data_IF_822679895545
#
_entry.id   IF_822679895545
#
_cell.length_a   1.000
_cell.length_b   1.000
_cell.length_c   1.000
_cell.angle_alpha   90.00
_cell.angle_beta   90.00
_cell.angle_gamma   90.00
#
_symmetry.space_group_name_H-M   'P 1'
#
loop_
_entity.id
_entity.type
_entity.pdbx_description
1 polymer ?
#
# COMPACT_ATOMS: atom_id res chain seq x y z
N UNK A 1 -3.17 -6.41 10.79
CA UNK A 1 -2.72 -5.23 11.28
C UNK A 1 -2.44 -4.57 9.52
N UNK A 2 -3.16 -3.14 9.77
CA UNK A 2 -3.20 -2.26 8.47
C UNK A 2 -2.27 -1.72 8.26
N UNK A 3 -1.75 -1.48 6.78
CA UNK A 3 -0.71 -0.43 6.36
C UNK A 3 -1.43 0.35 5.08
N UNK A 4 -0.76 1.80 5.61
CA UNK A 4 -1.13 2.43 4.24
C UNK A 4 0.33 2.39 3.34
N UNK A 5 0.46 2.09 2.17
CA UNK A 5 1.43 1.96 1.48
C UNK A 5 1.16 2.84 0.30
N UNK A 6 2.42 3.86 0.22
CA UNK A 6 2.36 5.11 -0.59
C UNK A 6 3.20 4.92 -1.67
N UNK A 7 2.79 5.13 -2.54
CA UNK A 7 3.25 4.93 -4.01
C UNK A 7 3.44 6.39 -4.81
N UNK A 8 4.92 6.52 -4.99
CA UNK A 8 5.36 7.75 -5.48
C UNK A 8 5.53 7.08 -7.09
N UNK A 9 4.72 7.54 -8.24
CA UNK A 9 5.06 6.86 -9.65
C UNK A 9 6.29 7.37 -10.30
N UNK A 10 6.65 6.93 -11.22
CA UNK A 10 7.75 6.90 -11.86
C UNK A 10 7.24 7.26 -13.49
N UNK A 11 6.46 6.24 -13.72
CA UNK A 11 4.93 6.04 -14.90
C UNK A 11 4.31 5.81 -14.88
N UNK A 12 2.84 6.35 -14.69
CA UNK A 12 2.10 6.02 -14.77
C UNK A 12 1.30 5.15 -15.82
N UNK A 13 1.33 5.52 -17.15
CA UNK A 13 1.22 4.43 -18.12
C UNK A 13 1.35 3.55 -18.25
N UNK A 14 2.67 3.24 -17.63
CA UNK A 14 3.56 1.66 -17.75
C UNK A 14 2.67 0.96 -16.47
N UNK A 15 2.52 1.62 -15.68
CA UNK A 15 1.97 0.70 -14.11
C UNK A 15 0.80 0.64 -14.37
N UNK A 16 -0.43 1.53 -15.33
CA UNK A 16 -1.33 1.00 -15.02
C UNK A 16 -1.39 -0.28 -16.93
N UNK A 17 -0.99 -0.09 -17.19
CA UNK A 17 -0.40 -1.01 -18.71
C UNK A 17 -0.16 -2.47 -18.08
N UNK A 18 0.60 -2.62 -16.82
CA UNK A 18 1.11 -3.87 -16.65
C UNK A 18 0.06 -3.92 -15.25
N UNK A 19 -1.09 -4.03 -14.58
CA UNK A 19 -1.57 -3.61 -14.14
C UNK A 19 -3.05 -4.72 -14.85
N UNK A 20 -3.21 -3.79 -15.75
CA UNK A 20 -4.45 -4.80 -17.17
C UNK A 20 -3.53 -5.58 -17.26
N UNK A 21 -2.69 -5.85 -17.91
CA UNK A 21 -2.02 -7.21 -17.88
C UNK A 21 -1.59 -8.52 -16.73
N UNK A 22 -1.08 -8.01 -16.15
CA UNK A 22 -0.77 -9.00 -14.66
C UNK A 22 -1.68 -8.29 -12.99
N UNK A 23 -2.66 -7.50 -12.87
CA UNK A 23 -2.99 -7.72 -11.85
C UNK A 23 -2.20 -7.23 -11.00
N UNK A 24 -2.59 -7.09 -9.63
CA UNK A 24 -1.64 -6.48 -8.50
C UNK A 24 -0.09 -7.13 -8.06
N UNK A 25 -0.44 -8.77 -8.44
CA UNK A 25 0.86 -9.12 -8.70
C UNK A 25 1.23 -9.78 -7.17
N UNK A 26 0.21 -9.78 -6.03
CA UNK A 26 0.60 -9.67 -4.32
C UNK A 26 0.69 -11.64 -4.29
N UNK A 27 1.56 -11.77 -3.10
CA UNK A 27 1.28 -12.99 -2.41
C UNK A 27 -0.13 -13.42 -1.34
N UNK A 28 -0.16 -14.35 -1.59
CA UNK A 28 -1.14 -14.63 -0.35
C UNK A 28 -0.83 -13.88 0.98
N UNK A 29 -1.38 -14.01 1.36
CA UNK A 29 -1.78 -13.58 2.80
C UNK A 29 -1.28 -11.85 2.91
N UNK A 30 -1.30 -11.32 1.34
CA UNK A 30 -1.48 -9.51 1.70
C UNK A 30 -2.45 -9.27 0.93
N UNK A 31 -3.45 -8.77 1.46
CA UNK A 31 -4.73 -7.95 1.37
C UNK A 31 -4.62 -6.53 0.80
N UNK A 32 -4.98 -6.23 -0.39
CA UNK A 32 -6.11 -5.04 -0.70
C UNK A 32 -6.92 -4.47 -0.04
N UNK A 33 -7.37 -3.52 0.48
CA UNK A 33 -8.85 -2.96 0.82
C UNK A 33 -9.23 -1.68 0.20
N UNK A 34 -8.26 -0.54 -0.12
CA UNK A 34 -8.50 0.33 -0.96
C UNK A 34 -7.96 1.18 -1.40
N UNK A 35 -7.92 2.06 -2.38
CA UNK A 35 -6.65 2.91 -2.67
C UNK A 35 -7.37 4.11 -3.55
N UNK A 36 -6.54 5.47 -3.27
CA UNK A 36 -6.40 6.91 -3.64
C UNK A 36 -5.35 7.21 -4.54
N UNK A 37 -5.43 7.58 -5.69
CA UNK A 37 -4.09 8.16 -6.40
C UNK A 37 -4.89 9.33 -6.58
N UNK A 38 -3.68 10.49 -6.53
CA UNK A 38 -4.04 11.81 -6.60
C UNK A 38 -4.44 12.06 -8.36
N UNK A 39 -4.73 12.98 -8.26
CA UNK A 39 -5.99 13.70 -9.25
C UNK A 39 -4.32 14.18 -10.24
N UNK A 40 -3.27 14.17 -9.85
CA UNK A 40 -1.89 14.74 -10.86
C UNK A 40 -1.20 12.93 -11.47
N UNK A 41 -1.94 12.05 -10.84
CA UNK A 41 -1.59 10.15 -10.93
C UNK A 41 -0.37 10.46 -10.42
N UNK A 42 0.44 11.10 -9.40
CA UNK A 42 1.75 11.17 -8.95
C UNK A 42 1.99 10.14 -8.20
N UNK A 43 0.78 10.19 -7.21
CA UNK A 43 1.19 8.80 -5.60
C UNK A 43 -0.63 8.70 -6.01
N UNK A 44 -0.28 7.12 -5.24
CA UNK A 44 -1.00 5.76 -4.86
C UNK A 44 -1.03 5.92 -3.31
N UNK A 45 -2.39 6.01 -2.46
CA UNK A 45 -2.21 5.89 -0.74
C UNK A 45 -2.97 4.56 -1.02
N UNK A 46 -2.78 3.52 -1.02
CA UNK A 46 -3.31 1.93 -0.57
C UNK A 46 -3.51 1.89 0.75
N UNK A 47 -4.84 1.29 0.97
CA UNK A 47 -4.35 0.67 2.32
C UNK A 47 -4.44 -1.24 2.12
N UNK A 48 -3.54 -1.68 3.05
CA UNK A 48 -3.53 -2.99 3.18
C UNK A 48 -3.94 -3.82 4.45
N UNK A 49 -3.83 -4.80 4.04
CA UNK A 49 -3.72 -5.73 6.13
C UNK A 49 -2.99 -6.86 5.26
N UNK A 50 -2.28 -7.26 6.17
CA UNK A 50 -1.30 -8.60 6.61
C UNK A 50 -0.62 -8.81 7.87
N UNK A 51 -1.00 -10.31 8.24
CA UNK A 51 -0.21 -9.95 9.57
C UNK A 51 1.52 -10.64 9.69
N UNK A 52 1.33 -10.67 8.61
CA UNK A 52 2.90 -10.60 8.02
C UNK A 52 3.35 -9.78 7.07
N UNK A 53 3.87 -8.28 7.59
CA UNK A 53 4.81 -7.82 7.03
C UNK A 53 5.76 -8.23 6.02
N UNK A 54 6.60 -9.10 6.31
CA UNK A 54 7.36 -9.91 5.49
C UNK A 54 6.99 -10.12 4.02
N UNK A 55 5.97 -10.17 3.90
CA UNK A 55 4.91 -10.18 2.28
C UNK A 55 5.36 -8.89 1.61
N UNK A 56 5.30 -7.73 2.33
CA UNK A 56 5.73 -6.30 1.36
C UNK A 56 6.88 -6.70 0.24
N UNK A 57 8.06 -7.16 0.83
CA UNK A 57 9.02 -7.35 -0.57
C UNK A 57 8.68 -8.13 -1.30
N UNK A 58 8.31 -9.01 -1.48
CA UNK A 58 7.46 -10.08 -2.18
C UNK A 58 6.84 -9.26 -3.13
N UNK A 59 5.71 -8.60 -2.80
CA UNK A 59 5.15 -8.01 -3.49
C UNK A 59 6.19 -6.73 -3.93
N UNK A 60 6.62 -5.94 -3.33
CA UNK A 60 6.96 -4.99 -4.03
C UNK A 60 8.03 -4.50 -5.05
N UNK A 61 8.91 -5.79 -5.10
CA UNK A 61 9.74 -6.40 -6.07
C UNK A 61 9.07 -6.47 -7.14
N UNK A 62 7.83 -6.60 -7.73
CA UNK A 62 7.06 -6.31 -9.01
C UNK A 62 6.89 -5.00 -9.36
N UNK A 63 7.75 -3.88 -8.60
CA UNK A 63 6.63 -2.88 -9.00
C UNK A 63 7.75 -1.66 -8.76
N UNK A 64 8.71 -2.27 -8.32
CA UNK A 64 9.99 -0.69 -7.71
C UNK A 64 10.68 -0.27 -8.65
N UNK A 65 10.35 -1.05 -10.59
CA UNK A 65 11.35 -0.40 -10.99
C UNK A 65 10.10 1.16 -11.73
N UNK A 66 9.36 0.97 -11.16
CA UNK A 66 8.18 1.59 -11.71
C UNK A 66 7.86 2.85 -10.90
N UNK A 67 7.85 2.16 -9.65
CA UNK A 67 7.65 3.43 -8.32
C UNK A 67 8.24 3.20 -7.38
N UNK A 68 8.24 3.94 -6.37
CA UNK A 68 8.99 4.19 -5.01
C UNK A 68 7.89 3.87 -3.88
N UNK A 69 8.36 3.08 -2.68
CA UNK A 69 7.41 2.80 -1.50
C UNK A 69 7.46 3.37 -0.71
N UNK A 70 6.87 3.99 0.05
CA UNK A 70 6.93 4.22 1.93
C UNK A 70 5.47 3.05 2.54
N UNK A 71 5.76 2.29 3.26
CA UNK A 71 4.66 1.26 3.81
C UNK A 71 4.68 1.80 5.50
N UNK A 72 3.24 2.61 5.69
CA UNK A 72 3.54 2.95 7.24
C UNK A 72 2.31 2.04 7.69
N UNK A 73 2.79 1.37 9.53
CA UNK A 73 1.32 0.92 9.80
C UNK A 73 0.78 2.12 10.23
N UNK A 74 -0.81 1.57 9.93
CA UNK A 74 -1.54 2.58 10.32
C UNK A 74 -2.76 2.09 11.75
N UNK A 75 -3.65 2.66 12.65
CA UNK A 75 -4.66 2.31 12.88
C UNK A 75 -5.89 3.45 12.57
N UNK A 76 -6.73 2.75 12.69
CA UNK A 76 -7.83 3.82 12.57
C UNK A 76 -8.32 4.99 14.18
N UNK A 77 -9.15 5.70 13.50
CA UNK A 77 -8.69 6.82 14.35
C UNK A 77 -9.67 5.87 15.40
N UNK A 78 -10.41 5.43 15.71
CA UNK A 78 -10.68 4.98 17.25
C UNK A 78 -10.06 3.83 18.06
N UNK A 79 -9.21 3.27 17.02
CA UNK A 79 -8.30 2.51 17.74
C UNK A 79 -6.88 3.38 18.16
N UNK A 80 -6.69 4.28 17.33
CA UNK A 80 -5.27 5.41 18.23
C UNK A 80 -5.89 6.31 19.20
N UNK A 81 -7.47 6.81 18.89
CA UNK A 81 -7.72 7.58 20.44
C UNK A 81 -8.03 6.28 21.66
N UNK A 82 -8.32 5.07 21.53
CA UNK A 82 -8.34 4.02 22.63
C UNK A 82 -6.79 3.71 23.20
N UNK A 83 -6.15 3.90 22.29
CA UNK A 83 -3.91 3.48 22.54
C UNK A 83 -3.69 4.98 23.27
N UNK A 84 -3.54 6.25 22.70
CA UNK A 84 -3.57 7.41 23.39
C UNK A 84 -3.92 7.29 24.71
N UNK A 85 -5.66 7.54 24.84
CA UNK A 85 -5.70 7.40 26.02
C UNK A 85 -5.45 6.30 27.36
N UNK A 86 -5.54 5.49 26.99
CA UNK A 86 -4.77 3.66 27.63
C UNK A 86 -3.45 4.40 27.80
N UNK A 87 -2.49 5.35 27.94
CA UNK A 87 -1.37 5.67 28.14
C UNK A 87 -1.26 6.42 29.01
N UNK A 88 -2.36 7.53 29.26
CA UNK A 88 -2.26 7.82 30.85
C UNK A 88 -2.74 7.11 32.67
#
# INVERSE_FOLDING_TARGET
>A
MRYMVIERFKDAPAIYKRFAEKGRQMPAGLQYVESWITADLQVCYQLMETDDPALFPLWTRNWDDLMDFEIVPVLSSAEARAKALASD
#
